data_IF_482497382217
#
_entry.id   IF_482497382217
#
_cell.length_a   1.000
_cell.length_b   1.000
_cell.length_c   1.000
_cell.angle_alpha   90.00
_cell.angle_beta   90.00
_cell.angle_gamma   90.00
#
_symmetry.space_group_name_H-M   'P 1'
#
loop_
_entity.id
_entity.type
_entity.pdbx_description
1 polymer ?
#
# COMPACT_ATOMS: atom_id res chain seq x y z
N UNK A 1 -4.46 -9.73 0.12
CA UNK A 1 -4.17 -9.32 -1.31
C UNK A 1 -5.72 -9.47 -2.56
N UNK A 2 -6.57 -9.88 -2.06
CA UNK A 2 -7.43 -10.20 -2.56
C UNK A 2 -8.31 -8.82 -2.78
N UNK A 3 -8.24 -7.93 -1.35
CA UNK A 3 -9.84 -7.07 -0.86
C UNK A 3 -8.98 -5.18 -1.71
N UNK A 4 -8.49 -5.46 -2.17
CA UNK A 4 -7.48 -4.11 -2.71
C UNK A 4 -8.06 -3.91 -4.10
N UNK A 5 -8.11 -5.14 -5.20
CA UNK A 5 -8.51 -5.19 -6.09
C UNK A 5 -9.95 -4.82 -6.26
N UNK A 6 -10.52 -5.34 -5.44
CA UNK A 6 -12.06 -5.37 -5.36
C UNK A 6 -12.59 -3.58 -4.82
N UNK A 7 -11.70 -3.13 -3.79
CA UNK A 7 -12.14 -1.35 -3.91
C UNK A 7 -12.13 -0.52 -5.27
N UNK A 8 -11.17 -0.95 -6.33
CA UNK A 8 -10.31 -0.24 -6.92
C UNK A 8 -11.44 -0.24 -8.33
N UNK A 9 -11.86 -1.54 -8.47
CA UNK A 9 -12.98 -2.09 -9.75
C UNK A 9 -14.31 -1.31 -9.39
N UNK A 10 -14.75 -1.04 -7.86
CA UNK A 10 -15.42 -0.78 -7.50
C UNK A 10 -16.18 0.31 -7.56
N UNK A 11 -14.95 1.14 -7.18
CA UNK A 11 -14.46 2.94 -7.23
C UNK A 11 -14.89 2.65 -8.80
N UNK A 12 -14.08 2.32 -9.66
CA UNK A 12 -13.84 2.90 -11.16
C UNK A 12 -15.38 2.78 -12.02
N UNK A 13 -15.65 1.51 -11.54
CA UNK A 13 -17.68 1.37 -11.95
C UNK A 13 -18.51 2.56 -11.15
N UNK A 14 -18.04 2.95 -9.70
CA UNK A 14 -18.86 3.91 -9.40
C UNK A 14 -18.67 5.45 -9.87
N UNK A 15 -17.61 5.31 -10.60
CA UNK A 15 -17.45 6.86 -10.95
C UNK A 15 -17.82 6.33 -12.76
N UNK A 16 -18.14 5.36 -13.18
CA UNK A 16 -18.76 5.17 -15.05
C UNK A 16 -20.09 5.08 -14.47
N UNK A 17 -20.62 4.75 -13.37
CA UNK A 17 -21.92 5.28 -13.23
C UNK A 17 -22.09 6.46 -13.14
N UNK A 18 -21.71 7.03 -11.94
CA UNK A 18 -21.77 8.68 -12.05
C UNK A 18 -21.41 9.61 -13.36
N UNK A 19 -20.52 8.84 -14.52
CA UNK A 19 -20.45 9.92 -15.21
C UNK A 19 -21.47 9.02 -16.53
N UNK A 20 -22.06 8.36 -16.66
CA UNK A 20 -23.29 7.51 -17.18
C UNK A 20 -24.78 8.67 -16.73
N UNK A 21 -24.78 8.72 -15.30
CA UNK A 21 -26.08 9.65 -15.39
C UNK A 21 -26.40 10.82 -15.38
N UNK A 22 -25.00 11.51 -15.68
CA UNK A 22 -25.20 12.89 -16.11
C UNK A 22 -25.17 13.32 -17.10
N UNK A 23 -24.91 12.15 -18.41
CA UNK A 23 -25.69 12.28 -19.76
C UNK A 23 -26.59 12.04 -20.11
N UNK A 24 -27.29 11.22 -19.18
CA UNK A 24 -28.74 10.57 -19.35
C UNK A 24 -29.98 11.68 -19.03
N UNK A 25 -30.07 12.33 -18.32
CA UNK A 25 -30.79 13.30 -18.08
C UNK A 25 -30.08 14.95 -17.77
N UNK A 26 -30.66 16.15 -17.97
CA UNK A 26 -30.14 17.11 -17.89
C UNK A 26 -30.49 17.76 -16.16
N UNK A 27 -29.90 18.32 -15.63
CA UNK A 27 -30.47 18.82 -14.25
C UNK A 27 -31.30 19.78 -14.59
N UNK A 28 -32.20 20.04 -13.35
CA UNK A 28 -33.30 21.21 -13.03
C UNK A 28 -32.16 22.52 -12.95
N UNK A 29 -32.61 22.78 -13.83
CA UNK A 29 -32.46 24.70 -13.83
C UNK A 29 -32.40 25.07 -12.40
N UNK A 30 -31.01 25.85 -12.16
CA UNK A 30 -30.40 26.43 -10.98
C UNK A 30 -31.36 27.78 -10.80
N UNK A 31 -31.94 28.18 -9.49
CA UNK A 31 -31.95 29.32 -8.95
C UNK A 31 -31.50 30.56 -9.96
N UNK A 32 -32.42 31.62 -10.14
CA UNK A 32 -31.84 32.90 -10.64
C UNK A 32 -30.72 33.48 -9.94
N UNK A 33 -29.35 33.67 -10.02
CA UNK A 33 -28.43 34.65 -9.26
C UNK A 33 -28.51 36.13 -9.73
N UNK A 34 -28.44 37.31 -8.54
CA UNK A 34 -28.59 38.57 -9.22
C UNK A 34 -28.02 38.71 -10.37
N UNK A 35 -28.31 40.00 -11.45
CA UNK A 35 -28.08 40.50 -12.86
C UNK A 35 -26.40 40.82 -11.93
N UNK A 36 -26.11 41.43 -11.10
CA UNK A 36 -24.78 41.97 -10.80
C UNK A 36 -23.85 40.88 -10.22
N UNK A 37 -24.06 39.59 -10.46
CA UNK A 37 -23.24 38.83 -10.02
C UNK A 37 -21.98 38.44 -10.36
N UNK A 38 -20.73 38.60 -9.78
CA UNK A 38 -19.32 38.67 -10.90
C UNK A 38 -19.89 37.12 -11.67
N UNK A 39 -19.40 36.89 -13.12
CA UNK A 39 -18.89 35.55 -13.83
C UNK A 39 -18.14 34.54 -13.25
N UNK A 40 -17.70 35.09 -12.28
CA UNK A 40 -16.64 33.48 -11.13
C UNK A 40 -17.82 33.26 -10.32
N UNK A 41 -18.18 33.88 -9.48
CA UNK A 41 -19.06 33.33 -8.75
C UNK A 41 -20.35 32.79 -9.04
N UNK A 42 -20.95 32.57 -9.83
CA UNK A 42 -21.98 32.36 -10.92
C UNK A 42 -21.70 30.96 -11.61
N UNK A 43 -20.25 30.91 -12.21
CA UNK A 43 -20.13 29.67 -12.43
C UNK A 43 -20.01 28.68 -11.32
N UNK A 44 -19.39 29.39 -10.37
CA UNK A 44 -18.96 28.66 -8.77
C UNK A 44 -20.23 27.99 -8.85
N UNK A 45 -21.40 28.55 -8.36
CA UNK A 45 -22.45 28.56 -8.17
C UNK A 45 -23.47 27.30 -8.49
N UNK A 46 -23.31 27.81 -10.06
CA UNK A 46 -23.83 26.68 -11.18
C UNK A 46 -23.08 25.11 -10.69
N UNK A 47 -22.03 25.40 -10.89
CA UNK A 47 -20.96 24.11 -10.68
C UNK A 47 -21.22 23.60 -9.33
N UNK A 48 -21.92 24.08 -7.93
CA UNK A 48 -22.88 23.64 -6.60
C UNK A 48 -23.91 22.74 -6.94
N UNK A 49 -24.64 23.83 -7.28
CA UNK A 49 -26.26 23.46 -7.55
C UNK A 49 -26.42 22.43 -8.22
N UNK A 50 -25.27 22.39 -9.33
CA UNK A 50 -25.64 20.95 -9.98
C UNK A 50 -24.94 19.63 -9.26
N UNK A 51 -24.07 20.05 -8.16
CA UNK A 51 -23.70 18.61 -7.29
C UNK A 51 -24.51 18.57 -6.52
N UNK A 52 -25.92 19.70 -5.95
CA UNK A 52 -27.16 19.25 -5.13
C UNK A 52 -28.31 18.79 -5.63
N UNK A 53 -28.06 19.19 -7.26
CA UNK A 53 -29.33 18.47 -7.98
C UNK A 53 -28.88 17.31 -8.06
N UNK A 54 -28.05 16.94 -8.47
CA UNK A 54 -27.13 15.19 -8.70
C UNK A 54 -28.01 14.34 -7.43
N UNK A 55 -27.33 14.85 -6.54
CA UNK A 55 -27.44 14.12 -5.13
C UNK A 55 -29.00 14.18 -4.97
N UNK A 56 -29.85 15.39 -5.27
CA UNK A 56 -31.10 14.88 -4.71
C UNK A 56 -31.92 13.97 -5.51
N UNK A 57 -31.51 14.41 -7.19
CA UNK A 57 -32.43 13.42 -8.27
C UNK A 57 -31.50 12.25 -8.22
N UNK A 58 -30.64 11.66 -7.37
CA UNK A 58 -29.83 10.06 -7.46
C UNK A 58 -29.03 10.16 -5.63
N UNK A 59 -29.33 10.22 -5.04
CA UNK A 59 -29.64 9.51 -3.55
C UNK A 59 -29.03 8.43 -3.49
N UNK A 60 -29.57 7.17 -4.03
CA UNK A 60 -28.71 6.28 -4.12
C UNK A 60 -27.88 6.00 -4.11
N UNK A 61 -27.09 6.90 -5.64
CA UNK A 61 -26.30 6.37 -6.42
C UNK A 61 -25.03 7.30 -5.69
N UNK A 62 -26.04 8.52 -5.15
CA UNK A 62 -24.81 9.63 -3.95
C UNK A 62 -24.05 8.64 -2.85
N UNK A 63 -25.02 8.35 -1.99
CA UNK A 63 -24.96 7.02 -0.78
C UNK A 63 -24.31 6.04 -1.16
N UNK A 64 -23.89 5.19 -2.47
CA UNK A 64 -23.39 4.26 -2.52
C UNK A 64 -21.98 4.47 -3.15
N UNK A 65 -21.27 5.65 -3.86
CA UNK A 65 -20.30 6.53 -4.08
C UNK A 65 -19.82 6.86 -2.56
N UNK A 66 -20.06 7.15 -1.64
CA UNK A 66 -19.92 7.41 -0.33
C UNK A 66 -19.79 6.18 0.54
N UNK A 67 -20.39 5.27 0.43
CA UNK A 67 -19.92 4.17 1.08
C UNK A 67 -19.00 3.17 0.29
N UNK A 68 -18.84 2.69 -0.86
CA UNK A 68 -17.42 2.60 -1.58
C UNK A 68 -16.45 3.11 -1.08
N UNK A 69 -16.49 4.58 -0.83
CA UNK A 69 -14.99 5.37 -0.74
C UNK A 69 -14.69 5.23 0.74
N UNK A 70 -16.07 5.29 1.74
CA UNK A 70 -15.34 5.84 3.05
C UNK A 70 -16.07 4.49 4.17
N UNK A 71 -16.35 3.45 3.51
CA UNK A 71 -16.45 2.03 4.12
C UNK A 71 -15.27 1.69 4.20
N UNK A 72 -14.87 1.43 3.30
CA UNK A 72 -13.34 0.38 3.14
C UNK A 72 -12.12 1.47 4.35
N UNK A 73 -12.59 2.89 3.99
CA UNK A 73 -11.50 3.38 5.11
C UNK A 73 -11.76 2.86 6.16
N UNK A 74 -13.07 3.45 6.84
CA UNK A 74 -13.79 3.21 8.34
C UNK A 74 -13.33 1.61 8.51
N UNK A 75 -13.19 0.76 7.91
CA UNK A 75 -13.24 -0.67 8.31
C UNK A 75 -11.64 -0.59 8.39
N UNK A 76 -10.86 -0.50 7.37
CA UNK A 76 -9.58 -0.28 7.82
C UNK A 76 -9.07 0.06 9.19
N UNK A 77 -9.79 1.47 9.59
CA UNK A 77 -8.98 2.28 10.74
C UNK A 77 -9.97 1.51 11.88
N UNK A 78 -10.94 0.79 11.56
CA UNK A 78 -11.66 -0.11 12.52
C UNK A 78 -10.86 -1.30 13.09
N UNK A 79 -9.90 -1.92 11.91
CA UNK A 79 -8.94 -3.16 11.65
C UNK A 79 -7.89 -2.86 12.70
N UNK A 80 -7.46 -1.54 13.34
CA UNK A 80 -6.59 -1.35 14.09
C UNK A 80 -6.96 -0.98 15.36
N UNK A 81 -7.87 -1.09 15.96
CA UNK A 81 -8.50 -0.88 16.56
C UNK A 81 -8.82 -2.26 17.63
N UNK A 82 -9.35 -3.24 16.71
CA UNK A 82 -9.38 -5.06 16.93
C UNK A 82 -7.52 -5.52 17.29
N UNK A 83 -7.11 -6.10 18.36
CA UNK A 83 -6.06 -6.93 18.88
C UNK A 83 -5.95 -7.54 18.03
N UNK A 84 -5.03 -8.06 16.77
CA UNK A 84 -4.64 -8.66 16.23
C UNK A 84 -3.59 -9.83 17.36
N UNK A 85 -4.24 -10.93 17.77
CA UNK A 85 -2.98 -12.11 18.04
C UNK A 85 -2.35 -11.69 17.13
N UNK A 86 -1.01 -11.63 17.21
CA UNK A 86 -0.07 -11.89 16.13
C UNK A 86 1.13 -12.21 16.96
N UNK A 87 1.60 -13.59 15.97
CA UNK A 87 2.53 -14.93 16.89
C UNK A 87 3.95 -14.40 16.84
N UNK A 88 4.67 -13.49 17.53
CA UNK A 88 5.52 -13.33 17.06
C UNK A 88 7.01 -14.21 17.68
N UNK A 89 8.15 -14.52 16.98
CA UNK A 89 9.10 -15.40 16.86
C UNK A 89 9.95 -14.55 18.66
N UNK A 90 9.86 -15.69 19.47
CA UNK A 90 11.06 -15.08 20.73
C UNK A 90 11.95 -14.59 20.66
N UNK A 91 12.54 -14.69 19.53
CA UNK A 91 14.09 -14.48 18.94
C UNK A 91 13.51 -13.14 18.21
N UNK A 92 13.87 -12.48 18.42
CA UNK A 92 13.74 -10.91 17.50
C UNK A 92 15.06 -10.45 16.91
N UNK A 93 15.92 -10.86 17.97
CA UNK A 93 17.27 -10.42 17.28
C UNK A 93 18.77 -11.85 16.34
N UNK A 94 18.90 -11.28 15.46
CA UNK A 94 19.78 -12.20 14.56
C UNK A 94 20.92 -12.54 15.27
N UNK A 95 21.59 -14.06 15.70
CA UNK A 95 22.64 -14.44 15.88
C UNK A 95 24.21 -13.25 15.13
N UNK A 96 24.95 -13.37 15.71
CA UNK A 96 26.24 -13.47 14.71
C UNK A 96 26.06 -13.94 13.74
N UNK A 97 26.64 -15.49 13.99
CA UNK A 97 26.75 -16.29 12.94
C UNK A 97 25.74 -15.91 11.61
N UNK A 98 24.36 -15.74 11.76
CA UNK A 98 23.58 -15.68 10.75
C UNK A 98 23.74 -14.06 10.23
N UNK A 99 24.24 -12.86 10.70
CA UNK A 99 24.30 -11.77 10.35
C UNK A 99 25.77 -11.93 9.77
N UNK A 100 26.54 -13.19 9.49
CA UNK A 100 27.83 -12.91 9.51
C UNK A 100 27.23 -14.03 7.33
N UNK A 101 26.60 -15.30 7.77
CA UNK A 101 25.86 -15.57 6.68
C UNK A 101 25.38 -14.84 5.55
N UNK A 102 24.51 -13.69 6.27
CA UNK A 102 23.50 -12.64 5.03
C UNK A 102 24.56 -11.76 4.67
N UNK A 103 25.34 -11.71 5.35
CA UNK A 103 26.13 -10.40 5.10
C UNK A 103 27.33 -11.34 3.96
N UNK A 104 27.82 -12.66 3.97
CA UNK A 104 28.46 -12.88 2.51
C UNK A 104 27.74 -12.86 1.91
N UNK A 105 26.57 -13.90 2.02
CA UNK A 105 25.44 -14.25 0.86
C UNK A 105 25.00 -12.75 0.07
N UNK A 106 24.85 -11.78 1.11
CA UNK A 106 25.02 -10.12 -0.29
C UNK A 106 26.15 -9.69 -0.56
N UNK A 107 27.60 -10.38 -0.28
CA UNK A 107 28.92 -9.62 -0.42
C UNK A 107 28.69 -8.43 -0.12
N UNK A 108 28.57 -8.26 1.07
CA UNK A 108 28.99 -6.73 2.08
C UNK A 108 27.77 -5.91 1.46
N UNK A 109 27.30 -5.81 0.40
CA UNK A 109 26.50 -4.98 -0.06
C UNK A 109 25.03 -4.73 0.14
N UNK A 110 24.20 -3.97 0.40
CA UNK A 110 23.14 -3.56 0.72
C UNK A 110 21.81 -4.44 -0.46
N UNK A 111 21.05 -5.42 0.39
CA UNK A 111 19.85 -6.40 -0.82
C UNK A 111 18.94 -5.21 -1.04
N UNK A 112 18.60 -3.88 -0.31
CA UNK A 112 17.09 -3.18 -0.58
C UNK A 112 17.58 -2.22 -2.06
N UNK A 113 16.30 -2.37 -2.51
CA UNK A 113 15.88 -1.51 -3.82
C UNK A 113 15.80 -0.12 -3.70
N UNK A 114 16.70 0.43 -4.53
CA UNK A 114 16.57 2.31 -4.76
C UNK A 114 14.53 2.75 -5.32
N UNK A 115 14.47 3.42 -5.24
CA UNK A 115 13.31 3.87 -6.09
C UNK A 115 13.58 4.01 -7.73
N UNK A 116 14.93 3.56 -7.99
CA UNK A 116 14.62 3.17 -9.50
C UNK A 116 14.87 1.62 -9.56
N UNK A 117 14.48 0.51 -8.69
CA UNK A 117 14.17 -0.44 -8.20
C UNK A 117 15.76 -1.31 -8.65
N UNK A 118 16.62 -0.69 -9.02
CA UNK A 118 18.01 -1.41 -8.34
C UNK A 118 19.02 -1.71 -7.21
N UNK A 119 19.85 -2.26 -7.10
CA UNK A 119 20.18 -2.59 -5.76
C UNK A 119 20.58 -1.50 -5.28
N UNK A 120 20.76 -1.22 -3.57
CA UNK A 120 21.68 -0.11 -2.99
C UNK A 120 22.63 -0.20 -3.23
N UNK A 121 23.58 0.42 -3.80
CA UNK A 121 25.27 0.18 -3.57
C UNK A 121 26.29 0.39 -2.63
N UNK A 122 25.17 1.01 -1.04
CA UNK A 122 25.61 0.92 -0.02
C UNK A 122 25.93 0.06 0.31
N UNK A 123 27.69 -0.39 1.72
CA UNK A 123 27.46 -1.27 2.25
C UNK A 123 26.31 -1.96 3.19
N UNK A 124 26.14 -3.14 3.18
CA UNK A 124 25.32 -3.06 4.93
C UNK A 124 25.53 -3.06 5.94
N UNK A 125 24.89 -3.03 6.87
CA UNK A 125 25.12 -2.63 8.11
C UNK A 125 24.49 -3.87 9.11
N UNK A 126 23.49 -4.40 8.89
CA UNK A 126 22.57 -5.23 9.67
C UNK A 126 21.80 -6.02 9.45
N UNK A 127 21.64 -7.44 9.71
CA UNK A 127 20.44 -7.91 8.96
C UNK A 127 19.27 -7.53 9.68
N UNK A 128 17.85 -6.98 8.31
CA UNK A 128 16.46 -6.73 9.14
C UNK A 128 15.93 -7.98 8.47
N UNK A 129 14.61 -7.88 9.16
CA UNK A 129 13.78 -8.93 8.70
C UNK A 129 12.69 -8.49 7.57
N UNK A 130 12.81 -9.10 5.89
CA UNK A 130 12.54 -8.75 5.14
C UNK A 130 10.27 -8.95 5.76
N UNK A 131 10.27 -9.72 5.96
CA UNK A 131 8.70 -9.99 7.05
C UNK A 131 8.93 -9.40 8.15
N UNK A 132 8.01 -8.13 8.32
CA UNK A 132 8.95 -7.48 10.02
C UNK A 132 8.09 -8.28 11.50
N UNK A 133 9.09 -8.48 11.78
CA UNK A 133 9.30 -8.94 13.19
C UNK A 133 7.77 -8.97 13.95
N UNK A 134 7.30 -7.73 14.54
CA UNK A 134 6.46 -7.02 14.84
C UNK A 134 5.36 -7.58 14.71
N UNK A 135 5.28 -7.61 12.88
CA UNK A 135 4.10 -8.62 12.13
C UNK A 135 3.69 -9.94 12.29
N UNK A 136 4.60 -11.12 12.55
CA UNK A 136 4.76 -12.41 12.54
C UNK A 136 5.72 -12.99 11.56
N UNK A 137 7.10 -12.14 11.39
CA UNK A 137 8.42 -12.37 10.60
C UNK A 137 9.19 -13.27 11.67
N UNK A 138 9.15 -14.54 11.28
CA UNK A 138 10.39 -15.33 11.50
C UNK A 138 11.50 -14.89 11.42
N UNK A 139 12.48 -15.15 12.47
CA UNK A 139 14.16 -15.11 12.48
C UNK A 139 14.95 -15.98 11.85
N UNK A 140 14.81 -16.47 10.71
CA UNK A 140 15.49 -17.25 9.80
C UNK A 140 16.47 -17.06 8.64
N UNK A 141 17.11 -17.39 8.28
CA UNK A 141 18.17 -16.93 7.40
C UNK A 141 17.23 -16.60 5.74
N UNK A 142 15.92 -17.12 5.50
CA UNK A 142 15.30 -16.47 5.00
C UNK A 142 14.41 -15.18 4.79
N UNK A 143 14.18 -15.19 6.13
CA UNK A 143 13.54 -13.65 6.72
C UNK A 143 14.56 -12.39 6.65
N UNK A 144 15.80 -13.12 6.90
CA UNK A 144 16.92 -12.05 6.92
C UNK A 144 17.17 -11.61 5.67
N UNK A 145 17.36 -10.09 5.50
CA UNK A 145 18.34 -9.59 4.72
C UNK A 145 19.24 -8.34 5.35
N UNK A 146 20.38 -8.05 3.86
CA UNK A 146 21.74 -7.49 4.61
C UNK A 146 21.54 -6.16 4.28
N UNK A 147 21.21 -4.99 5.29
CA UNK A 147 20.65 -3.84 4.63
C UNK A 147 21.74 -2.79 5.22
N UNK A 148 21.39 -1.93 4.52
CA UNK A 148 22.07 -0.57 5.30
C UNK A 148 21.14 0.47 6.17
N UNK A 149 21.83 1.06 7.28
CA UNK A 149 20.96 1.71 8.13
C UNK A 149 20.06 2.65 7.68
N UNK A 150 20.25 3.32 5.99
CA UNK A 150 19.51 4.21 5.96
C UNK A 150 18.12 3.29 5.04
N UNK A 151 17.94 2.72 4.71
CA UNK A 151 17.34 1.27 3.75
C UNK A 151 16.44 0.61 4.62
N UNK A 152 16.78 0.08 5.78
CA UNK A 152 16.70 -0.05 6.77
C UNK A 152 15.72 0.88 7.38
N UNK A 153 16.07 1.84 8.06
CA UNK A 153 15.53 3.05 9.03
C UNK A 153 14.00 3.34 7.90
N UNK A 154 14.23 3.36 6.67
CA UNK A 154 12.93 4.10 5.09
C UNK A 154 12.47 2.72 5.32
N UNK A 155 12.24 1.50 5.01
CA UNK A 155 11.56 0.41 5.18
C UNK A 155 10.86 -0.19 6.36
N UNK A 156 11.18 0.22 7.90
CA UNK A 156 10.39 0.16 9.21
C UNK A 156 10.09 -1.30 9.10
N UNK A 157 9.09 -0.87 9.74
CA UNK A 157 7.71 -2.31 9.59
C UNK A 157 6.99 -2.12 8.57
N UNK A 158 7.04 -2.07 7.26
CA UNK A 158 6.57 -1.90 6.55
C UNK A 158 6.69 -3.54 5.83
N UNK A 159 5.53 -4.28 5.07
CA UNK A 159 5.38 -5.24 4.94
C UNK A 159 5.66 -5.08 2.98
N UNK A 160 6.82 -5.99 2.92
CA UNK A 160 7.13 -5.76 1.58
C UNK A 160 6.13 -6.10 0.51
N UNK A 161 6.00 -5.44 -0.87
CA UNK A 161 4.95 -5.83 -1.68
C UNK A 161 5.39 -7.17 -2.75
N UNK A 162 4.92 -8.13 -3.67
CA UNK A 162 4.80 -9.28 -3.87
C UNK A 162 5.90 -8.76 -4.52
N UNK A 163 6.13 -7.84 -5.77
CA UNK A 163 6.59 -6.61 -6.68
C UNK A 163 8.22 -7.28 -5.86
N UNK A 164 7.99 -6.40 -4.64
CA UNK A 164 9.76 -6.27 -3.98
C UNK A 164 10.36 -7.39 -3.88
N UNK A 165 9.31 -8.54 -3.49
CA UNK A 165 9.92 -9.44 -3.08
C UNK A 165 10.22 -10.69 -4.36
N UNK A 166 9.44 -10.55 -5.85
CA UNK A 166 9.91 -11.12 -6.67
C UNK A 166 11.13 -10.60 -6.88
N UNK A 167 11.33 -9.20 -7.32
CA UNK A 167 12.60 -8.27 -7.52
C UNK A 167 13.55 -8.62 -6.98
N UNK A 168 13.36 -8.87 -5.39
CA UNK A 168 14.73 -9.36 -4.17
C UNK A 168 15.26 -10.34 -4.84
N UNK A 169 13.81 -11.73 -4.91
CA UNK A 169 14.64 -13.21 -5.31
C UNK A 169 14.78 -13.28 -6.65
N UNK A 170 14.60 -12.21 -7.86
CA UNK A 170 15.24 -12.31 -9.19
C UNK A 170 16.33 -12.01 -8.90
N UNK A 171 17.05 -10.72 -8.09
CA UNK A 171 18.29 -10.33 -8.31
C UNK A 171 19.59 -11.45 -7.31
N UNK A 172 18.91 -11.97 -6.46
CA UNK A 172 19.44 -13.08 -5.22
C UNK A 172 20.19 -13.79 -6.31
N UNK A 173 19.10 -14.46 -6.89
CA UNK A 173 19.98 -15.43 -8.67
C UNK A 173 21.48 -15.10 -9.16
N UNK A 174 21.82 -14.08 -8.84
CA UNK A 174 22.79 -13.56 -9.19
C UNK A 174 24.09 -13.61 -8.10
N UNK A 175 23.94 -13.59 -7.55
CA UNK A 175 24.63 -13.44 -5.94
C UNK A 175 24.52 -14.31 -4.42
N UNK A 176 23.41 -14.96 -4.34
CA UNK A 176 23.38 -15.82 -3.50
C UNK A 176 23.88 -17.19 -4.12
N UNK A 177 24.61 -18.44 -3.01
CA UNK A 177 25.17 -19.55 -3.49
C UNK A 177 23.72 -20.65 -3.84
N UNK A 178 23.79 -21.51 -4.37
CA UNK A 178 22.54 -21.97 -5.41
C UNK A 178 21.94 -22.49 -4.44
N UNK A 179 22.40 -23.50 -3.68
CA UNK A 179 21.93 -24.33 -2.51
C UNK A 179 20.96 -23.31 -1.46
N UNK A 180 21.34 -21.83 -1.30
CA UNK A 180 20.46 -21.49 -0.79
C UNK A 180 19.00 -20.59 -1.14
N UNK A 181 18.21 -20.33 -0.24
CA UNK A 181 16.76 -20.29 -0.54
C UNK A 181 16.66 -18.16 -1.13
N UNK A 182 16.26 -18.18 -2.26
CA UNK A 182 16.17 -16.86 -2.90
C UNK A 182 15.03 -16.31 -2.36
N UNK A 183 13.95 -16.91 -1.79
CA UNK A 183 13.01 -15.78 -1.58
C UNK A 183 12.73 -15.48 -0.04
N UNK A 184 12.48 -14.10 -0.24
CA UNK A 184 12.91 -13.94 1.50
C UNK A 184 11.23 -13.77 2.05
N UNK A 185 11.37 -13.88 3.56
CA UNK A 185 10.12 -13.46 3.91
C UNK A 185 8.91 -14.30 4.47
N UNK A 186 10.27 -15.34 5.28
CA UNK A 186 9.80 -16.33 6.14
C UNK A 186 8.84 -15.68 7.71
N UNK A 187 7.62 -16.62 7.89
CA UNK A 187 6.79 -16.54 9.47
C UNK A 187 6.94 -17.38 10.00
N UNK A 188 6.52 -17.06 11.19
CA UNK A 188 6.24 -17.73 12.21
C UNK A 188 5.01 -18.97 12.14
N UNK A 189 5.32 -19.67 12.26
CA UNK A 189 3.96 -21.19 11.81
C UNK A 189 3.03 -21.01 13.27
N UNK A 190 2.12 -20.46 12.78
CA UNK A 190 1.18 -20.94 14.13
C UNK A 190 0.58 -22.41 14.28
#
# INVERSE_FOLDING_TARGET
>A
MRLIRGSLFAFVLALIGLAVSTVTEPPRSAPDLPAEAHPALRACFEGVWWVVDFVLTYPLYAITAVAVVCLPMALSSLSTLLPRRIHTDPQRLFTNQQRSIASSRAGGRCEMETIFFTRCRRLGAAGDHWYPWSLGGATTMDNQVWACTSCNSSKGARIPTFWQTARLEMRRRRYFPPDASLRPGDRVRA
#
